data_IF_961125759347
#
_entry.id   IF_961125759347
#
_cell.length_a   1.000
_cell.length_b   1.000
_cell.length_c   1.000
_cell.angle_alpha   90.00
_cell.angle_beta   90.00
_cell.angle_gamma   90.00
#
_symmetry.space_group_name_H-M   'P 1'
#
loop_
_entity.id
_entity.type
_entity.pdbx_description
1 polymer ?
#
# COMPACT_ATOMS: atom_id res chain seq x y z
N UNK A 1 4.48 0.41 1.06
CA UNK A 1 5.25 -0.46 2.08
C UNK A 1 6.62 -0.05 2.35
N UNK A 2 6.93 1.44 2.57
CA UNK A 2 7.87 2.14 2.86
C UNK A 2 7.48 2.23 4.68
N UNK A 3 6.56 2.76 4.97
CA UNK A 3 6.55 3.33 6.32
C UNK A 3 5.86 1.98 7.17
N UNK A 4 6.35 0.61 6.50
CA UNK A 4 5.87 -0.48 7.86
C UNK A 4 6.84 -1.19 8.00
N UNK A 5 8.19 -0.83 7.98
CA UNK A 5 9.81 -1.71 8.32
C UNK A 5 10.45 -0.95 9.68
N UNK A 6 10.57 0.19 9.47
CA UNK A 6 11.61 1.44 10.39
C UNK A 6 10.93 2.57 9.69
N UNK A 7 11.12 3.83 10.30
CA UNK A 7 11.23 5.26 10.50
C UNK A 7 9.93 5.42 9.89
N UNK A 8 8.98 4.92 10.61
CA UNK A 8 7.29 5.42 10.13
C UNK A 8 7.34 6.88 10.18
N UNK A 9 7.71 7.80 11.12
CA UNK A 9 7.52 9.44 11.77
C UNK A 9 7.96 9.62 10.34
N UNK A 10 8.82 9.81 9.67
CA UNK A 10 9.79 10.12 8.78
C UNK A 10 8.76 10.15 6.85
N UNK A 11 8.59 9.13 7.44
CA UNK A 11 7.46 8.32 5.77
C UNK A 11 6.17 9.17 5.68
N UNK A 12 5.77 9.08 6.69
CA UNK A 12 4.07 9.73 7.03
C UNK A 12 4.55 11.06 6.66
N UNK A 13 5.65 12.22 7.27
CA UNK A 13 5.52 13.37 6.88
C UNK A 13 5.99 13.40 5.55
N UNK A 14 6.77 12.95 5.07
CA UNK A 14 6.85 13.07 3.55
C UNK A 14 5.81 12.70 3.01
N UNK A 15 5.15 11.82 3.34
CA UNK A 15 3.58 11.64 2.35
C UNK A 15 3.01 12.36 2.33
N UNK A 16 2.81 12.99 3.70
CA UNK A 16 1.70 14.05 3.86
C UNK A 16 1.90 15.46 3.19
N UNK A 17 3.04 15.86 3.51
CA UNK A 17 3.64 16.94 2.43
C UNK A 17 3.44 16.79 1.23
N UNK A 18 3.82 15.73 0.79
CA UNK A 18 4.05 15.44 -0.88
C UNK A 18 2.53 15.11 -1.51
N UNK A 19 1.44 14.90 -0.72
CA UNK A 19 0.44 14.79 -1.13
C UNK A 19 0.05 13.11 -1.42
N UNK A 20 0.80 12.41 -1.12
CA UNK A 20 1.48 11.01 -1.83
C UNK A 20 -0.21 10.13 -1.60
N UNK A 21 -0.75 10.13 -2.89
CA UNK A 21 -2.15 8.65 -2.55
C UNK A 21 -1.29 7.20 -2.78
N UNK A 22 -1.64 6.16 -2.31
CA UNK A 22 -1.56 5.28 -2.11
C UNK A 22 -2.85 4.23 -2.61
N UNK A 23 -2.39 3.51 -4.36
CA UNK A 23 -3.51 3.14 -4.64
C UNK A 23 -4.38 2.05 -4.08
N UNK A 24 -2.93 1.45 -3.15
CA UNK A 24 -3.70 -0.11 -1.82
C UNK A 24 -3.36 -1.63 -3.69
N UNK A 25 -3.18 -1.18 -4.44
CA UNK A 25 -3.01 -2.25 -5.30
C UNK A 25 -1.55 -3.38 -4.82
N UNK A 26 -0.96 -3.22 -4.32
CA UNK A 26 0.08 -4.08 -3.13
C UNK A 26 -0.64 -5.00 -2.49
N UNK A 27 0.34 -5.94 -2.15
CA UNK A 27 0.12 -7.28 -1.63
C UNK A 27 0.36 -6.67 -0.01
N UNK A 28 1.19 -5.97 0.46
CA UNK A 28 1.16 -5.27 1.87
C UNK A 28 0.88 -4.56 2.46
N UNK A 29 -0.13 -3.82 1.63
CA UNK A 29 -1.03 -2.68 1.48
C UNK A 29 -2.44 -3.86 1.84
N UNK A 30 -2.61 -4.44 0.91
CA UNK A 30 -3.88 -5.48 1.58
C UNK A 30 -3.90 -6.19 2.77
N UNK A 31 -2.78 -6.49 2.88
CA UNK A 31 -2.76 -7.35 4.35
C UNK A 31 -2.95 -6.46 5.23
N UNK A 32 -2.17 -5.07 5.42
CA UNK A 32 -2.92 -3.92 6.21
C UNK A 32 -3.97 -3.43 6.67
N UNK A 33 -4.65 -3.20 5.45
CA UNK A 33 -6.00 -3.25 5.59
C UNK A 33 -7.74 -4.11 5.65
N UNK A 34 -6.98 -5.83 5.55
CA UNK A 34 -7.96 -7.00 5.54
C UNK A 34 -8.28 -7.06 4.23
N UNK A 35 -7.79 -6.39 3.06
CA UNK A 35 -8.32 -6.69 2.46
C UNK A 35 -7.83 -7.92 1.58
N UNK A 36 -8.45 -8.98 0.50
CA UNK A 36 -8.13 -10.26 0.14
C UNK A 36 -6.71 -9.83 -0.77
N UNK A 37 -5.82 -10.41 -0.53
CA UNK A 37 -4.54 -10.05 -1.56
C UNK A 37 -4.37 -11.07 -2.67
N UNK A 38 -3.65 -10.03 -3.47
CA UNK A 38 -3.89 -10.66 -5.02
C UNK A 38 -2.26 -11.95 -4.95
N UNK A 39 -2.95 -12.98 -4.89
CA UNK A 39 -2.13 -14.01 -4.80
C UNK A 39 -1.79 -14.53 -6.40
N UNK A 40 -2.08 -14.32 -6.92
CA UNK A 40 -2.16 -14.21 -8.64
C UNK A 40 -2.28 -13.11 -9.72
N UNK A 41 -1.56 -13.19 -10.94
CA UNK A 41 -1.68 -11.83 -11.69
C UNK A 41 -3.47 -11.74 -12.31
N UNK A 42 -3.76 -12.53 -12.28
CA UNK A 42 -5.02 -12.70 -12.30
C UNK A 42 -6.37 -11.73 -11.48
N UNK A 43 -6.05 -12.32 -10.49
CA UNK A 43 -6.55 -11.31 -9.20
C UNK A 43 -5.92 -10.15 -8.79
N UNK A 44 -4.80 -9.79 -9.61
CA UNK A 44 -4.18 -8.70 -9.00
C UNK A 44 -4.86 -7.42 -10.21
N UNK A 45 -5.41 -7.81 -10.96
CA UNK A 45 -6.63 -6.98 -12.13
C UNK A 45 -8.20 -6.76 -11.27
N UNK A 46 -8.17 -5.87 -10.51
CA UNK A 46 -9.23 -5.14 -9.93
C UNK A 46 -9.85 -5.17 -11.37
N UNK A 47 -11.18 -5.30 -11.50
CA UNK A 47 -12.13 -5.28 -12.82
C UNK A 47 -11.95 -3.74 -13.11
N UNK A 48 -11.68 -3.61 -14.17
CA UNK A 48 -12.10 -2.02 -14.72
C UNK A 48 -13.70 -1.73 -14.95
#
# INVERSE_FOLDING_TARGET
SAASFQETTNVLTEAAITGKEDKLIGLKENVIIGRLIPTSPERAKIEK
#
